data_IF_713913316615
#
_entry.id   IF_713913316615
#
_cell.length_a   1.000
_cell.length_b   1.000
_cell.length_c   1.000
_cell.angle_alpha   90.00
_cell.angle_beta   90.00
_cell.angle_gamma   90.00
#
_symmetry.space_group_name_H-M   'P 1'
#
loop_
_entity.id
_entity.type
_entity.pdbx_description
1 polymer ?
#
# COMPACT_ATOMS: atom_id res chain seq x y z
N UNK A 1 6.67 21.75 18.32
CA UNK A 1 7.91 21.43 18.63
C UNK A 1 8.73 21.48 16.71
N UNK A 2 9.59 22.66 16.94
CA UNK A 2 10.32 22.54 15.37
C UNK A 2 11.27 21.82 15.14
N UNK A 3 11.30 21.05 13.82
CA UNK A 3 12.48 19.87 13.75
C UNK A 3 13.58 20.72 12.86
N UNK A 4 14.93 20.21 12.98
CA UNK A 4 16.02 20.36 12.30
C UNK A 4 15.87 19.59 11.29
N UNK A 5 17.23 20.90 10.38
CA UNK A 5 17.46 19.95 8.89
C UNK A 5 18.85 19.04 9.47
N UNK A 6 18.56 17.88 10.37
CA UNK A 6 19.06 16.63 10.21
C UNK A 6 18.30 15.51 10.63
N UNK A 7 18.88 14.11 10.33
CA UNK A 7 17.99 12.88 10.29
C UNK A 7 17.87 12.70 11.69
N UNK A 8 18.69 13.23 13.15
CA UNK A 8 18.28 13.14 14.06
C UNK A 8 16.62 13.27 14.82
N UNK A 9 17.28 14.88 14.58
CA UNK A 9 15.44 15.54 15.08
C UNK A 9 14.63 15.11 14.15
N UNK A 10 14.77 14.89 12.86
CA UNK A 10 13.31 14.48 11.62
C UNK A 10 12.80 13.10 12.36
N UNK A 11 14.23 11.96 12.59
CA UNK A 11 13.40 11.03 12.97
C UNK A 11 12.87 10.95 14.46
N UNK A 12 12.83 11.88 15.29
CA UNK A 12 12.32 11.83 16.29
C UNK A 12 10.92 12.48 16.54
N UNK A 13 10.32 12.46 15.20
CA UNK A 13 9.10 12.76 15.11
C UNK A 13 8.15 11.34 15.05
N UNK A 14 7.00 11.45 15.23
CA UNK A 14 6.79 10.03 16.04
C UNK A 14 5.28 10.14 14.70
N UNK A 15 5.45 8.77 13.86
CA UNK A 15 4.61 8.87 12.79
C UNK A 15 3.15 9.56 13.60
N UNK A 16 2.22 9.88 13.03
CA UNK A 16 0.94 9.85 13.28
C UNK A 16 0.23 8.62 13.57
N UNK A 17 -0.75 8.55 14.81
CA UNK A 17 -1.38 7.27 15.59
C UNK A 17 -2.36 6.88 14.49
N UNK A 18 -3.30 7.75 13.52
CA UNK A 18 -4.31 7.45 12.48
C UNK A 18 -3.40 6.20 11.67
N UNK A 19 -2.36 6.81 11.29
CA UNK A 19 -1.87 5.47 10.15
C UNK A 19 -1.34 4.08 10.71
N UNK A 20 -1.04 3.86 11.94
CA UNK A 20 -0.72 3.10 13.20
C UNK A 20 -2.26 2.12 12.91
N UNK A 21 -3.12 3.08 12.98
CA UNK A 21 -4.46 2.63 13.51
C UNK A 21 -5.54 2.07 11.97
N UNK A 22 -4.96 2.49 10.71
CA UNK A 22 -5.48 2.12 9.45
C UNK A 22 -5.13 0.73 8.86
N UNK A 23 -4.00 0.45 9.19
CA UNK A 23 -3.63 -1.45 9.19
C UNK A 23 -3.80 -1.54 7.58
N UNK A 24 -5.06 -1.10 6.69
CA UNK A 24 -5.14 -1.55 4.98
C UNK A 24 -5.42 -0.28 4.32
N UNK A 25 -4.46 -0.37 2.99
CA UNK A 25 -4.93 0.89 2.03
C UNK A 25 -4.62 0.25 1.40
N UNK A 26 -4.93 1.15 0.25
CA UNK A 26 -4.92 0.24 -1.41
C UNK A 26 -3.83 1.55 -2.43
N UNK A 27 -2.89 0.76 -3.12
CA UNK A 27 -2.31 1.31 -3.50
C UNK A 27 -2.73 1.82 -5.21
N UNK A 28 -2.04 2.20 -6.20
CA UNK A 28 -2.52 2.48 -7.23
C UNK A 28 -1.84 2.87 -8.29
N UNK A 29 -1.19 1.61 -9.16
CA UNK A 29 -0.44 1.86 -10.19
C UNK A 29 -1.17 2.45 -11.45
N UNK A 30 -1.17 3.62 -11.72
CA UNK A 30 -2.18 4.21 -12.82
C UNK A 30 -1.24 4.45 -13.83
N UNK A 31 -0.99 4.94 -15.17
CA UNK A 31 -0.13 6.04 -15.88
C UNK A 31 -0.38 5.79 -17.12
N UNK A 32 0.52 6.15 -18.00
CA UNK A 32 0.56 5.82 -19.82
C UNK A 32 1.64 4.60 -19.74
N UNK A 33 2.09 3.58 -18.90
CA UNK A 33 2.20 2.53 -18.98
C UNK A 33 0.67 1.56 -19.04
N UNK A 34 0.19 1.69 -18.79
CA UNK A 34 -1.46 1.33 -18.69
C UNK A 34 -1.98 1.21 -20.17
N UNK A 35 -1.13 1.98 -21.22
CA UNK A 35 -2.04 1.78 -22.15
C UNK A 35 -1.22 0.39 -22.93
N UNK A 36 -0.05 0.53 -22.95
CA UNK A 36 0.12 -0.95 -23.91
C UNK A 36 0.17 -2.22 -22.72
N UNK A 37 -0.33 -2.02 -20.79
CA UNK A 37 -0.24 -3.05 -20.06
C UNK A 37 0.26 -4.41 -20.20
N UNK A 38 1.50 -3.94 -20.53
CA UNK A 38 2.05 -5.24 -21.42
C UNK A 38 3.68 -4.89 -20.07
N UNK A 39 4.09 -6.70 -19.98
CA UNK A 39 5.90 -6.87 -19.71
C UNK A 39 5.45 -8.21 -19.87
N UNK A 40 6.68 -8.93 -20.17
CA UNK A 40 7.41 -10.43 -20.19
C UNK A 40 6.77 -10.87 -18.52
N UNK A 41 6.50 -12.25 -18.52
CA UNK A 41 6.70 -12.64 -17.14
C UNK A 41 8.06 -12.42 -16.25
N UNK A 42 7.60 -12.03 -15.19
CA UNK A 42 8.66 -11.69 -14.43
C UNK A 42 9.35 -10.35 -14.05
N UNK A 43 8.48 -9.72 -14.86
CA UNK A 43 8.62 -7.85 -15.28
C UNK A 43 7.75 -6.97 -14.40
N UNK A 44 7.64 -6.25 -14.16
CA UNK A 44 6.86 -5.21 -13.91
C UNK A 44 6.47 -4.01 -14.71
N UNK A 45 4.90 -4.12 -15.71
CA UNK A 45 4.38 -3.38 -16.14
C UNK A 45 4.85 -2.20 -16.00
N UNK A 46 4.77 -1.72 -15.09
CA UNK A 46 4.77 0.09 -14.76
C UNK A 46 6.37 0.52 -15.41
N UNK A 47 7.05 -0.43 -15.49
CA UNK A 47 8.52 -0.65 -16.12
C UNK A 47 8.40 -0.36 -17.64
N UNK A 48 7.68 -0.19 -18.53
CA UNK A 48 7.63 -0.69 -19.59
C UNK A 48 8.15 0.36 -20.70
N UNK A 49 8.50 1.45 -20.37
CA UNK A 49 9.25 2.20 -21.16
C UNK A 49 11.09 2.33 -21.14
N UNK A 50 11.66 2.06 -19.30
CA UNK A 50 12.57 1.24 -19.26
C UNK A 50 13.04 0.23 -20.33
N UNK A 51 11.92 -0.82 -20.13
CA UNK A 51 11.99 -2.15 -20.81
C UNK A 51 12.50 -1.82 -22.20
N UNK A 52 11.81 -1.14 -23.24
CA UNK A 52 11.34 -0.98 -24.53
C UNK A 52 12.90 0.27 -25.02
N UNK A 53 13.48 1.03 -24.01
CA UNK A 53 14.76 1.45 -24.37
C UNK A 53 16.14 1.39 -23.57
N UNK A 54 16.25 0.43 -22.99
CA UNK A 54 17.34 0.10 -21.96
C UNK A 54 17.52 -1.02 -22.18
N UNK A 55 16.63 -2.16 -22.06
CA UNK A 55 16.49 -3.90 -21.69
C UNK A 55 15.97 -3.97 -23.13
N UNK A 56 15.71 -4.04 -24.51
CA UNK A 56 14.81 -4.64 -25.17
C UNK A 56 15.54 -6.30 -25.15
N UNK A 57 16.73 -6.69 -24.59
CA UNK A 57 16.65 -7.93 -24.72
C UNK A 57 15.63 -8.50 -23.69
N UNK A 58 14.80 -8.04 -23.12
CA UNK A 58 13.83 -8.62 -22.10
C UNK A 58 12.58 -8.81 -22.77
N UNK A 59 12.27 -8.69 -23.91
CA UNK A 59 11.05 -9.25 -25.42
C UNK A 59 9.88 -8.37 -24.72
N UNK A 60 9.92 -6.97 -23.90
CA UNK A 60 8.62 -6.25 -24.29
C UNK A 60 9.07 -4.93 -25.42
N UNK A 61 10.50 -4.85 -26.02
CA UNK A 61 10.33 -4.27 -27.12
C UNK A 61 10.63 -5.18 -28.66
N UNK A 62 10.12 -5.83 -28.76
CA UNK A 62 10.20 -6.85 -29.60
C UNK A 62 8.27 -7.06 -29.71
N UNK A 63 7.40 -7.15 -28.50
CA UNK A 63 5.84 -7.50 -28.58
C UNK A 63 5.71 -5.70 -28.87
N UNK A 64 6.59 -4.37 -28.55
CA UNK A 64 6.13 -3.13 -29.19
C UNK A 64 6.19 -3.37 -30.47
N UNK A 65 7.19 -3.30 -31.14
CA UNK A 65 7.29 -3.13 -32.12
C UNK A 65 6.80 -3.96 -33.14
N UNK A 66 5.92 -4.96 -32.63
CA UNK A 66 5.03 -5.94 -33.49
C UNK A 66 3.78 -5.43 -33.39
N UNK A 67 3.56 -4.82 -32.02
CA UNK A 67 2.12 -4.20 -32.02
C UNK A 67 1.69 -2.63 -32.61
N UNK A 68 2.74 -1.84 -32.35
CA UNK A 68 2.81 -0.42 -32.58
C UNK A 68 3.51 -0.01 -33.82
N UNK A 69 4.59 -0.99 -34.31
CA UNK A 69 5.55 -0.53 -35.09
C UNK A 69 6.69 0.06 -34.69
N UNK A 70 8.06 0.34 -34.89
CA UNK A 70 9.51 0.35 -34.70
C UNK A 70 9.50 1.64 -34.23
N UNK A 71 8.52 2.99 -34.91
CA UNK A 71 8.97 4.07 -34.84
C UNK A 71 7.76 4.74 -33.84
N UNK A 72 7.09 4.29 -33.49
CA UNK A 72 6.29 4.04 -32.16
C UNK A 72 7.11 4.66 -30.71
N UNK A 73 6.88 5.65 -30.43
CA UNK A 73 7.36 6.20 -28.61
C UNK A 73 6.47 5.88 -28.18
N UNK A 74 7.19 5.68 -26.82
CA UNK A 74 6.65 5.75 -25.49
C UNK A 74 5.94 7.10 -25.37
N UNK A 75 6.22 8.49 -25.70
CA UNK A 75 5.28 9.63 -25.26
C UNK A 75 3.73 9.41 -26.55
N UNK A 76 3.86 8.93 -27.68
CA UNK A 76 2.55 8.60 -28.18
C UNK A 76 1.58 7.75 -27.33
N UNK A 77 1.70 7.34 -26.63
CA UNK A 77 0.67 6.45 -25.69
C UNK A 77 0.04 7.33 -25.00
N UNK A 78 0.50 8.81 -25.05
CA UNK A 78 -0.61 9.73 -24.57
C UNK A 78 -1.84 9.84 -25.16
N UNK A 79 -2.11 9.65 -26.10
CA UNK A 79 -3.15 9.29 -26.98
C UNK A 79 -4.19 8.30 -26.57
N UNK A 80 -3.48 7.39 -26.12
CA UNK A 80 -4.17 6.46 -25.85
C UNK A 80 -4.81 6.10 -24.56
N UNK A 81 -3.95 7.22 -23.38
CA UNK A 81 -4.20 7.27 -22.45
C UNK A 81 -5.71 8.12 -21.77
N UNK A 82 -6.59 7.36 -22.49
CA UNK A 82 -8.23 8.71 -22.29
C UNK A 82 -8.99 9.06 -21.18
N UNK A 83 -8.70 7.63 -20.21
CA UNK A 83 -9.86 7.86 -19.28
C UNK A 83 -10.87 7.55 -18.91
N UNK A 84 -11.88 7.55 -20.11
CA UNK A 84 -13.55 7.57 -20.58
C UNK A 84 -13.98 7.18 -19.51
N UNK A 85 -13.21 6.37 -19.04
CA UNK A 85 -14.72 5.34 -17.63
C UNK A 85 -14.38 5.89 -16.52
N UNK A 86 -13.02 6.81 -16.25
CA UNK A 86 -12.63 6.57 -14.86
C UNK A 86 -13.72 7.72 -14.45
N UNK A 87 -14.72 7.20 -12.94
CA UNK A 87 -15.24 7.65 -12.24
C UNK A 87 -14.79 7.63 -10.55
N UNK A 88 -14.19 8.93 -9.91
CA UNK A 88 -13.62 8.61 -9.47
C UNK A 88 -14.56 8.80 -8.25
N UNK A 89 -15.89 9.04 -8.01
CA UNK A 89 -16.82 8.40 -6.83
C UNK A 89 -17.53 6.98 -6.54
N UNK A 90 -17.05 6.38 -7.98
CA UNK A 90 -17.07 4.97 -7.75
C UNK A 90 -15.75 4.17 -7.63
N UNK A 91 -14.58 4.60 -7.67
CA UNK A 91 -13.37 4.15 -7.03
C UNK A 91 -13.69 4.66 -5.31
N UNK A 92 -13.59 5.42 -5.31
CA UNK A 92 -13.98 5.89 -3.31
C UNK A 92 -14.99 5.04 -2.79
N UNK A 93 -16.26 4.32 -3.38
CA UNK A 93 -16.90 3.63 -2.95
C UNK A 93 -16.92 2.24 -3.20
N UNK A 94 -15.51 1.81 -4.22
CA UNK A 94 -15.12 0.67 -4.21
C UNK A 94 -13.68 0.68 -2.80
N UNK A 95 -13.44 1.33 -2.55
CA UNK A 95 -12.37 1.46 -2.11
C UNK A 95 -12.91 1.37 -0.09
N UNK A 96 -13.79 2.45 -0.04
CA UNK A 96 -15.01 2.25 0.81
C UNK A 96 -15.20 0.85 1.59
N UNK A 97 -16.02 0.20 0.52
CA UNK A 97 -16.19 -1.21 0.23
C UNK A 97 -15.23 -1.86 0.78
N UNK A 98 -14.02 -2.50 0.66
CA UNK A 98 -12.93 -2.87 0.94
C UNK A 98 -12.44 -2.95 2.12
N UNK A 99 -12.83 -1.63 2.90
CA UNK A 99 -12.48 -1.69 3.93
C UNK A 99 -11.35 -0.74 4.13
N UNK A 100 -10.76 0.06 2.82
CA UNK A 100 -9.58 0.69 3.19
C UNK A 100 -9.93 1.84 3.92
N UNK A 101 -8.37 2.17 4.65
CA UNK A 101 -8.14 3.43 5.16
C UNK A 101 -7.47 4.38 4.62
N UNK A 102 -7.07 4.36 3.67
CA UNK A 102 -6.16 4.99 3.04
C UNK A 102 -5.98 4.85 1.30
N UNK A 103 -5.58 5.65 0.97
CA UNK A 103 -4.97 5.21 -0.58
C UNK A 103 -3.67 5.55 -0.74
N UNK A 104 -2.68 5.25 -2.09
CA UNK A 104 -1.72 6.11 -2.49
C UNK A 104 -1.90 5.95 -3.99
N UNK A 105 -2.16 7.17 -5.07
CA UNK A 105 -2.04 6.85 -6.16
C UNK A 105 -0.70 7.17 -6.65
N UNK A 106 -0.35 6.54 -7.54
CA UNK A 106 0.89 7.40 -8.86
C UNK A 106 0.49 8.46 -9.06
N UNK A 107 0.92 9.73 -8.55
CA UNK A 107 1.26 11.02 -8.72
C UNK A 107 1.99 11.23 -9.91
N UNK A 108 2.87 10.51 -9.79
CA UNK A 108 4.11 10.46 -10.96
C UNK A 108 5.17 9.05 -10.69
N UNK A 109 4.77 8.49 -11.69
CA UNK A 109 5.82 7.40 -11.98
C UNK A 109 7.42 7.41 -12.57
N UNK A 110 8.17 6.79 -12.82
CA UNK A 110 9.55 6.79 -12.93
C UNK A 110 9.59 7.38 -14.23
N UNK A 111 8.42 7.41 -15.03
CA UNK A 111 8.31 8.04 -16.49
C UNK A 111 8.66 9.39 -16.90
N UNK A 112 8.20 10.07 -15.50
CA UNK A 112 7.96 11.47 -15.23
C UNK A 112 6.69 12.09 -15.19
N UNK A 113 6.31 11.14 -16.03
CA UNK A 113 4.02 11.83 -16.55
C UNK A 113 3.38 12.11 -15.24
N UNK A 114 2.57 13.10 -15.22
CA UNK A 114 1.97 13.49 -13.98
C UNK A 114 0.36 13.32 -14.01
N UNK A 115 -0.38 13.07 -13.31
CA UNK A 115 -1.52 12.38 -13.15
C UNK A 115 -2.44 13.30 -12.18
N UNK A 116 -1.75 14.52 -12.22
CA UNK A 116 -1.90 15.99 -11.56
C UNK A 116 -1.91 17.01 -12.54
N UNK A 117 -1.86 18.69 -12.20
CA UNK A 117 -1.98 19.64 -13.00
C UNK A 117 -0.37 20.24 -12.18
N UNK A 118 0.93 20.13 -12.53
CA UNK A 118 2.43 20.82 -12.68
C UNK A 118 2.72 21.78 -12.84
N UNK A 119 3.22 22.99 -12.60
CA UNK A 119 3.60 24.06 -13.41
C UNK A 119 5.74 23.42 -13.93
N UNK A 120 5.69 22.15 -12.85
CA UNK A 120 6.98 21.36 -13.14
C UNK A 120 7.43 20.50 -14.35
N UNK A 121 6.13 20.08 -14.77
CA UNK A 121 5.68 19.42 -15.89
C UNK A 121 4.84 19.46 -16.76
N UNK A 122 5.73 20.49 -17.63
CA UNK A 122 4.73 21.23 -18.60
C UNK A 122 4.62 20.81 -20.00
N UNK A 123 3.54 20.16 -20.59
CA UNK A 123 3.30 19.26 -21.83
C UNK A 123 3.05 17.79 -21.36
N UNK A 124 3.61 17.58 -19.93
CA UNK A 124 3.99 15.93 -19.74
C UNK A 124 2.87 15.66 -18.16
N UNK A 125 2.15 16.42 -17.88
CA UNK A 125 0.80 15.70 -17.07
C UNK A 125 -0.49 15.84 -17.92
N UNK A 126 -1.61 14.90 -17.26
CA UNK A 126 -2.96 14.76 -17.67
C UNK A 126 -3.89 15.78 -18.20
N UNK A 127 -3.07 16.92 -17.40
CA UNK A 127 -4.08 18.29 -17.63
C UNK A 127 -3.98 19.07 -18.89
N UNK A 128 -2.36 19.09 -19.41
CA UNK A 128 -1.62 19.52 -20.72
C UNK A 128 -1.93 18.39 -21.90
N UNK A 129 -2.29 17.20 -21.38
CA UNK A 129 -2.06 16.08 -22.45
C UNK A 129 -3.21 14.88 -22.52
N UNK A 130 -3.38 14.46 -23.34
CA UNK A 130 -4.07 13.42 -23.03
C UNK A 130 -5.59 13.68 -22.70
N UNK A 131 -5.85 12.99 -21.47
CA UNK A 131 -7.58 13.20 -20.91
C UNK A 131 -7.58 14.50 -20.50
N UNK A 132 -6.65 15.03 -20.15
CA UNK A 132 -7.17 16.93 -20.00
C UNK A 132 -8.12 16.91 -18.50
N UNK A 133 -7.45 15.62 -17.58
CA UNK A 133 -8.08 15.48 -16.26
C UNK A 133 -7.26 15.78 -15.13
N UNK A 134 -7.44 16.51 -13.89
CA UNK A 134 -6.78 16.24 -12.52
C UNK A 134 -7.00 15.01 -11.90
N UNK A 135 -6.62 13.98 -12.08
CA UNK A 135 -7.37 12.58 -11.34
C UNK A 135 -6.70 12.60 -10.23
N UNK A 136 -5.82 13.33 -9.35
CA UNK A 136 -5.16 13.69 -7.52
C UNK A 136 -6.44 14.60 -7.13
N UNK A 137 -6.66 15.61 -7.88
CA UNK A 137 -7.84 16.15 -7.51
C UNK A 137 -9.62 15.57 -7.10
N UNK A 138 -9.81 15.05 -8.63
CA UNK A 138 -11.04 14.25 -8.81
C UNK A 138 -11.12 13.07 -7.38
N UNK A 139 -9.76 12.75 -7.11
CA UNK A 139 -9.77 11.39 -6.54
C UNK A 139 -9.91 12.21 -4.58
N UNK A 140 -9.14 12.90 -4.50
CA UNK A 140 -8.83 14.17 -3.50
C UNK A 140 -10.54 14.95 -3.07
N UNK A 141 -11.53 15.15 -3.69
CA UNK A 141 -12.66 15.41 -3.81
C UNK A 141 -13.67 14.26 -3.35
N UNK A 142 -13.23 13.18 -4.51
CA UNK A 142 -13.83 12.00 -3.95
C UNK A 142 -14.20 11.52 -2.59
N UNK A 143 -12.60 11.50 -2.19
CA UNK A 143 -12.16 10.80 -1.17
C UNK A 143 -12.67 11.43 0.70
N UNK A 144 -13.45 12.63 0.31
CA UNK A 144 -13.70 13.78 1.54
C UNK A 144 -14.50 13.21 2.25
N UNK A 145 -15.63 12.45 2.07
CA UNK A 145 -16.56 12.26 2.59
C UNK A 145 -16.77 10.57 2.98
N UNK A 146 -15.74 9.86 2.02
CA UNK A 146 -15.69 7.88 1.81
C UNK A 146 -15.31 7.61 3.41
N UNK A 147 -14.54 8.43 4.36
CA UNK A 147 -13.72 7.66 5.18
C UNK A 147 -12.68 7.26 5.15
N UNK A 148 -11.73 7.13 3.80
CA UNK A 148 -10.96 7.08 3.35
C UNK A 148 -9.74 8.19 2.51
N UNK A 149 -8.43 8.01 3.39
CA UNK A 149 -7.42 9.21 3.45
C UNK A 149 -7.34 9.31 1.77
N UNK A 150 -6.96 10.20 1.53
CA UNK A 150 -6.06 11.06 0.20
C UNK A 150 -4.66 10.98 0.36
N UNK A 151 -4.13 9.86 -0.27
CA UNK A 151 -2.19 9.77 -0.69
C UNK A 151 -1.76 9.55 -1.57
N UNK A 152 -0.52 9.72 -1.74
CA UNK A 152 -0.16 9.92 -3.02
C UNK A 152 1.44 9.05 -3.01
N UNK A 153 1.49 8.12 -4.33
CA UNK A 153 3.17 7.94 -4.76
C UNK A 153 3.89 8.87 -5.40
N UNK A 154 4.76 9.32 -5.36
CA UNK A 154 5.63 10.31 -5.98
C UNK A 154 7.11 9.58 -6.03
N UNK A 155 7.50 9.53 -7.72
CA UNK A 155 8.83 8.81 -7.82
C UNK A 155 9.46 10.13 -7.60
N UNK A 156 10.56 9.89 -7.14
CA UNK A 156 11.67 10.96 -6.88
C UNK A 156 12.98 10.87 -8.20
N UNK A 157 12.55 9.83 -9.23
CA UNK A 157 14.02 9.19 -10.18
C UNK A 157 12.74 9.82 -11.73
N UNK A 158 13.62 10.14 -12.78
CA UNK A 158 13.48 10.18 -14.00
C UNK A 158 13.53 9.69 -14.48
N UNK A 159 13.47 8.34 -15.45
CA UNK A 159 14.44 7.85 -16.22
C UNK A 159 15.08 8.93 -17.30
N UNK A 160 14.37 9.90 -18.35
CA UNK A 160 14.68 10.48 -19.24
C UNK A 160 14.65 11.68 -19.11
N UNK A 161 14.88 12.38 -17.99
CA UNK A 161 14.69 13.80 -17.24
C UNK A 161 16.09 14.61 -18.02
N UNK A 162 16.52 15.24 -18.54
CA UNK A 162 17.29 16.14 -19.45
C UNK A 162 18.68 16.37 -17.93
N UNK A 163 18.34 17.12 -16.91
CA UNK A 163 18.30 17.40 -15.83
C UNK A 163 18.61 16.40 -15.27
N UNK A 164 17.53 15.67 -14.60
CA UNK A 164 18.19 14.34 -13.42
C UNK A 164 19.89 13.40 -14.19
N UNK A 165 19.80 13.22 -15.70
CA UNK A 165 20.66 12.90 -16.37
C UNK A 165 21.99 13.18 -16.14
N UNK A 166 22.09 14.74 -16.35
CA UNK A 166 23.24 15.35 -16.26
C UNK A 166 23.63 15.89 -14.92
N UNK A 167 22.59 15.93 -13.85
CA UNK A 167 23.03 16.90 -12.40
C UNK A 167 21.69 16.80 -11.54
N UNK A 168 21.75 15.50 -11.01
CA UNK A 168 20.97 14.90 -10.19
C UNK A 168 20.43 16.21 -8.76
N UNK A 169 21.86 16.39 -8.16
CA UNK A 169 21.43 17.46 -6.96
C UNK A 169 20.28 18.94 -7.75
N UNK A 170 20.92 18.96 -9.03
CA UNK A 170 20.17 20.46 -9.68
C UNK A 170 18.87 20.24 -9.96
N UNK A 171 18.35 18.64 -10.52
CA UNK A 171 17.40 18.08 -10.73
C UNK A 171 16.37 18.06 -9.18
N UNK A 172 17.08 17.54 -8.15
CA UNK A 172 16.25 17.78 -6.52
C UNK A 172 15.77 19.00 -6.34
N UNK A 173 16.93 19.95 -6.37
CA UNK A 173 16.75 21.52 -6.13
C UNK A 173 15.34 22.28 -6.85
N UNK A 174 15.80 22.13 -8.16
CA UNK A 174 15.20 22.97 -8.75
C UNK A 174 13.95 22.03 -10.16
N UNK A 175 13.85 20.96 -9.89
CA UNK A 175 12.59 20.30 -10.27
C UNK A 175 11.75 19.67 -9.20
N UNK A 176 12.58 18.45 -8.82
CA UNK A 176 11.68 18.02 -7.92
C UNK A 176 11.27 18.17 -6.56
N UNK A 177 12.10 19.05 -5.58
CA UNK A 177 11.27 19.67 -4.26
C UNK A 177 10.36 20.66 -4.91
N UNK A 178 10.22 21.53 -5.80
CA UNK A 178 9.44 22.48 -6.16
C UNK A 178 7.79 21.56 -6.42
N UNK A 179 8.44 20.56 -6.98
CA UNK A 179 6.65 19.62 -7.81
C UNK A 179 5.99 18.58 -6.73
N UNK A 180 7.32 18.45 -5.77
CA UNK A 180 6.73 17.84 -4.24
C UNK A 180 5.64 19.03 -3.46
N UNK A 181 6.65 20.43 -3.42
CA UNK A 181 6.02 21.49 -2.62
C UNK A 181 4.51 21.68 -3.25
N UNK A 182 4.69 21.64 -4.25
CA UNK A 182 3.50 21.81 -5.37
C UNK A 182 2.04 20.78 -5.05
N UNK A 183 2.52 19.77 -5.10
CA UNK A 183 1.70 18.82 -5.31
C UNK A 183 1.48 18.41 -3.62
N UNK A 184 1.82 18.82 -2.40
CA UNK A 184 1.69 18.80 -1.20
C UNK A 184 0.79 20.19 -1.02
N UNK A 185 1.03 20.97 -0.97
CA UNK A 185 0.55 22.20 -1.20
C UNK A 185 -1.22 22.27 -1.51
N UNK A 186 -1.49 22.03 -3.07
CA UNK A 186 -2.75 21.75 -3.33
C UNK A 186 -3.52 20.31 -3.15
N UNK A 187 -3.27 19.75 -2.79
CA UNK A 187 -3.74 18.15 -2.79
C UNK A 187 -3.66 17.87 -1.30
N UNK A 188 -2.76 18.26 -0.33
CA UNK A 188 -2.76 17.95 0.69
C UNK A 188 -3.08 16.74 1.68
N UNK A 189 -2.01 15.63 0.63
CA UNK A 189 -2.17 14.09 0.82
C UNK A 189 -1.65 13.97 2.62
N UNK A 190 -2.74 12.67 2.86
CA UNK A 190 -2.24 12.50 3.90
C UNK A 190 -1.24 11.33 4.47
N UNK A 191 -0.63 10.88 3.60
CA UNK A 191 0.12 10.08 2.91
C UNK A 191 1.05 10.21 1.51
N UNK A 192 2.79 10.45 2.06
CA UNK A 192 3.53 10.90 0.62
C UNK A 192 4.63 9.49 0.17
N UNK A 193 4.52 8.52 -0.61
CA UNK A 193 5.46 7.48 -0.57
C UNK A 193 6.30 7.69 -1.51
N UNK A 194 6.92 7.98 -1.38
CA UNK A 194 8.63 8.31 -2.51
C UNK A 194 9.21 7.04 -3.02
N UNK A 195 9.79 7.19 -4.08
CA UNK A 195 10.48 5.95 -4.85
C UNK A 195 11.43 6.03 -5.79
N UNK A 196 11.97 5.42 -5.90
CA UNK A 196 13.30 5.62 -7.04
C UNK A 196 14.88 6.03 -6.32
N UNK A 197 15.03 6.04 -4.75
CA UNK A 197 15.93 7.02 -4.30
C UNK A 197 17.20 5.98 -4.30
N UNK A 198 17.28 4.81 -5.44
CA UNK A 198 18.86 3.79 -4.89
C UNK A 198 19.84 4.24 -5.27
N UNK A 199 20.00 5.59 -6.73
CA UNK A 199 21.00 5.86 -7.66
C UNK A 199 22.03 6.70 -6.22
N UNK A 200 21.22 7.45 -5.52
CA UNK A 200 21.73 8.38 -4.75
C UNK A 200 21.69 8.48 -3.07
N UNK A 201 22.42 9.08 -2.26
CA UNK A 201 22.50 9.47 -1.14
C UNK A 201 21.19 10.69 -0.71
N UNK A 202 20.99 10.45 0.42
CA UNK A 202 19.87 11.31 0.76
C UNK A 202 20.39 12.72 0.57
N UNK A 203 21.68 13.11 0.92
CA UNK A 203 22.24 14.75 0.49
C UNK A 203 21.90 14.93 -0.61
N UNK A 204 22.08 14.08 -1.91
CA UNK A 204 22.31 14.59 -3.30
C UNK A 204 20.87 14.82 -3.55
N UNK A 205 19.32 14.30 -3.14
CA UNK A 205 18.29 14.53 -2.88
C UNK A 205 17.74 15.47 -2.08
N UNK A 206 18.73 16.39 -1.05
CA UNK A 206 18.37 16.92 -0.56
C UNK A 206 17.03 16.47 0.44
N UNK A 207 16.83 15.54 0.78
CA UNK A 207 15.64 14.92 1.42
C UNK A 207 15.69 15.60 2.43
N UNK A 208 16.81 15.94 3.71
CA UNK A 208 16.72 16.60 5.22
C UNK A 208 15.87 17.97 5.53
N UNK A 209 16.70 18.44 4.08
CA UNK A 209 15.69 19.85 3.95
C UNK A 209 14.28 19.72 3.75
N UNK A 210 13.84 18.82 2.57
CA UNK A 210 12.35 18.71 1.97
C UNK A 210 11.64 18.06 3.13
N UNK A 211 12.25 17.34 4.09
CA UNK A 211 11.40 16.92 4.93
C UNK A 211 11.01 17.93 6.19
N UNK A 212 12.30 19.17 6.52
CA UNK A 212 12.02 19.77 7.46
C UNK A 212 10.94 21.05 7.16
N UNK A 213 11.09 20.93 6.10
CA UNK A 213 9.95 22.18 5.18
C UNK A 213 8.34 21.11 5.80
N UNK A 214 8.72 19.79 5.49
CA UNK A 214 6.85 19.34 5.15
C UNK A 214 6.90 19.19 6.67
N UNK A 215 7.57 19.18 7.79
CA UNK A 215 7.42 18.90 9.40
C UNK A 215 7.00 20.08 10.08
N UNK A 216 7.50 20.92 9.34
CA UNK A 216 7.87 22.19 10.23
C UNK A 216 6.25 23.43 9.16
N UNK A 217 6.08 23.57 7.94
CA UNK A 217 6.03 24.39 7.27
C UNK A 217 4.68 24.07 6.36
N UNK A 218 4.73 22.81 5.87
CA UNK A 218 3.57 22.29 5.13
C UNK A 218 2.64 22.41 5.67
N UNK A 219 0.93 22.64 4.44
CA UNK A 219 -0.62 22.65 5.47
C UNK A 219 -0.76 21.60 5.79
N UNK A 220 0.03 20.03 5.55
CA UNK A 220 -0.03 19.19 6.06
C UNK A 220 1.12 18.27 7.23
N UNK A 221 1.40 19.04 8.09
CA UNK A 221 2.54 18.91 8.99
C UNK A 221 2.23 17.92 10.05
N UNK A 222 0.51 18.11 10.50
CA UNK A 222 0.34 17.54 11.70
C UNK A 222 -0.33 16.11 11.36
N UNK A 223 -0.35 15.73 10.07
CA UNK A 223 -0.91 14.36 10.11
C UNK A 223 -0.63 13.80 8.56
N UNK A 224 0.51 14.33 7.92
CA UNK A 224 1.71 13.62 6.90
C UNK A 224 2.09 12.52 7.27
N UNK A 225 1.94 11.50 6.63
CA UNK A 225 2.91 10.14 6.78
C UNK A 225 4.04 9.89 5.52
N UNK A 226 5.07 10.70 5.66
CA UNK A 226 6.04 10.12 4.79
C UNK A 226 6.76 8.48 4.79
N UNK A 227 6.75 7.97 4.09
CA UNK A 227 8.02 6.77 3.74
C UNK A 227 9.48 7.26 4.30
N UNK A 228 10.57 5.75 4.48
CA UNK A 228 11.66 5.87 4.34
C UNK A 228 12.34 5.90 3.14
N UNK A 229 12.15 6.02 2.26
CA UNK A 229 12.30 5.75 0.73
C UNK A 229 13.02 7.54 0.14
N UNK A 230 14.09 8.29 0.51
CA UNK A 230 14.64 9.50 0.66
C UNK A 230 16.14 9.59 0.13
N UNK A 231 17.01 8.44 0.14
CA UNK A 231 18.45 8.03 -0.17
C UNK A 231 18.70 6.52 -0.63
N UNK A 232 19.62 6.19 -0.90
CA UNK A 232 19.84 4.29 -1.14
C UNK A 232 20.24 3.57 0.33
N UNK A 233 20.57 5.14 1.58
CA UNK A 233 21.37 4.43 2.54
C UNK A 233 19.79 4.61 3.64
N UNK A 234 18.48 5.14 3.30
CA UNK A 234 17.62 5.36 4.04
C UNK A 234 16.46 3.89 4.70
N UNK A 235 16.13 3.38 3.46
CA UNK A 235 15.36 2.23 4.16
C UNK A 235 15.54 1.35 5.29
N UNK A 236 14.67 1.37 5.69
CA UNK A 236 14.31 0.86 7.25
C UNK A 236 15.57 1.17 8.16
N UNK A 237 15.40 2.54 8.16
CA UNK A 237 16.50 3.42 9.49
C UNK A 237 16.31 4.55 9.37
N UNK A 238 15.90 5.80 8.55
CA UNK A 238 15.50 6.82 8.18
C UNK A 238 14.17 7.31 7.55
N UNK A 239 13.84 8.45 7.65
CA UNK A 239 12.44 9.08 7.32
C UNK A 239 11.60 8.53 8.43
N UNK A 240 10.10 7.98 7.50
CA UNK A 240 8.97 8.59 8.36
C UNK A 240 8.54 6.81 8.44
N UNK A 241 7.28 6.41 7.85
CA UNK A 241 6.96 5.05 8.39
C UNK A 241 8.34 3.75 7.66
N UNK A 242 8.47 2.27 8.07
CA UNK A 242 9.40 1.90 6.92
C UNK A 242 8.53 1.20 6.10
N UNK A 243 9.00 1.21 4.82
CA UNK A 243 8.38 0.32 3.46
C UNK A 243 9.21 -1.04 3.47
N UNK A 244 8.68 -1.85 2.97
CA UNK A 244 9.10 -3.23 2.24
C UNK A 244 8.02 -3.44 1.29
N UNK A 245 8.65 -4.46 0.34
CA UNK A 245 7.91 -5.00 -0.88
C UNK A 245 8.84 -5.96 -1.46
N UNK A 246 8.04 -6.86 -1.45
CA UNK A 246 7.75 -8.80 -1.40
C UNK A 246 8.38 -9.27 -0.33
N UNK A 247 8.86 -8.40 0.56
CA UNK A 247 9.90 -8.68 1.81
C UNK A 247 9.72 -9.28 2.82
N UNK A 248 8.57 -9.20 3.64
CA UNK A 248 8.41 -9.91 5.12
C UNK A 248 7.80 -11.34 4.52
N UNK A 249 7.01 -11.63 3.97
CA UNK A 249 5.94 -12.68 3.68
C UNK A 249 6.69 -13.60 2.82
N UNK A 250 7.65 -13.11 1.34
CA UNK A 250 7.98 -13.70 0.88
C UNK A 250 9.80 -13.69 0.70
N UNK A 251 10.27 -13.93 1.78
CA UNK A 251 11.81 -14.08 2.07
C UNK A 251 12.47 -12.84 1.68
N UNK A 252 12.27 -11.80 1.36
CA UNK A 252 12.96 -10.72 1.30
C UNK A 252 13.53 -10.20 2.43
N UNK A 253 13.86 -8.56 2.92
CA UNK A 253 13.80 -8.45 3.85
C UNK A 253 13.26 -8.92 5.45
N UNK A 254 13.93 -9.63 6.48
CA UNK A 254 13.26 -10.14 7.64
C UNK A 254 12.63 -9.47 8.13
N UNK A 255 11.29 -9.38 8.62
CA UNK A 255 10.97 -8.36 10.28
C UNK A 255 12.32 -8.28 10.92
N UNK A 256 13.10 -9.56 11.03
CA UNK A 256 14.09 -9.27 12.24
C UNK A 256 15.67 -7.80 11.95
N UNK A 257 15.15 -7.45 10.72
CA UNK A 257 16.34 -6.68 10.02
C UNK A 257 15.15 -5.13 10.08
N UNK A 258 14.27 -5.01 10.52
CA UNK A 258 13.20 -3.64 11.01
C UNK A 258 13.03 -3.84 12.11
N UNK A 259 13.56 -2.50 12.65
CA UNK A 259 13.92 -1.68 13.92
C UNK A 259 11.98 -1.78 14.53
N UNK A 260 11.53 -3.02 15.12
CA UNK A 260 10.01 -3.10 15.70
C UNK A 260 9.71 -2.16 16.40
N UNK A 261 10.10 -1.08 16.38
CA UNK A 261 9.84 0.34 17.83
C UNK A 261 8.99 1.34 16.53
N UNK A 262 8.82 1.26 15.17
CA UNK A 262 8.18 2.03 13.96
C UNK A 262 6.93 1.58 13.48
N UNK A 263 6.00 2.06 13.13
CA UNK A 263 4.88 1.49 12.27
C UNK A 263 5.45 1.09 11.11
N UNK A 264 5.72 0.03 10.46
CA UNK A 264 5.81 -0.52 8.74
C UNK A 264 4.37 -0.83 7.90
N UNK A 265 5.05 -0.92 6.52
CA UNK A 265 4.00 -0.68 5.45
C UNK A 265 4.32 -1.75 4.46
N UNK A 266 3.86 -3.26 4.35
CA UNK A 266 4.35 -3.93 2.93
C UNK A 266 3.55 -3.49 1.83
N UNK A 267 4.03 -3.14 0.51
CA UNK A 267 3.45 -2.79 -0.72
C UNK A 267 3.09 -4.49 -1.74
N UNK A 268 2.32 -4.35 -1.92
CA UNK A 268 2.34 -6.07 -3.07
C UNK A 268 1.39 -5.57 -3.94
N UNK A 269 1.35 -6.02 -4.95
CA UNK A 269 0.59 -6.53 -5.79
C UNK A 269 -0.71 -6.99 -5.50
N UNK A 270 -1.85 -7.41 -6.03
CA UNK A 270 -2.60 -8.80 -6.20
C UNK A 270 -2.15 -9.65 -7.29
N UNK A 271 -1.79 -8.28 -8.31
CA UNK A 271 -1.14 -9.53 -9.42
C UNK A 271 0.48 -9.66 -9.21
N UNK A 272 1.19 -10.14 -10.29
CA UNK A 272 2.81 -10.01 -9.89
C UNK A 272 2.98 -8.81 -10.59
N UNK A 273 2.32 -7.96 -11.45
CA UNK A 273 2.77 -6.66 -11.89
C UNK A 273 2.80 -5.56 -10.93
N UNK A 274 2.87 -4.63 -10.53
CA UNK A 274 2.47 -3.20 -10.09
C UNK A 274 1.09 -2.52 -11.09
N UNK A 275 1.54 -2.14 -11.93
CA UNK A 275 0.54 -1.88 -13.36
C UNK A 275 -0.01 -2.95 -14.05
N UNK A 276 -0.87 -2.84 -14.83
CA UNK A 276 -1.63 -3.71 -15.23
C UNK A 276 -0.64 -4.52 -16.70
N UNK A 277 -0.83 -5.70 -16.68
CA UNK A 277 -0.50 -6.19 -17.72
C UNK A 277 -1.48 -7.76 -18.01
N UNK A 278 -1.41 -7.28 -19.03
CA UNK A 278 -2.43 -8.57 -19.82
C UNK A 278 -2.14 -9.32 -20.19
N UNK A 279 -0.87 -10.00 -19.90
CA UNK A 279 -0.72 -11.26 -19.91
C UNK A 279 -0.87 -12.15 -18.87
N UNK A 280 -1.09 -11.48 -17.65
CA UNK A 280 -1.45 -12.11 -16.50
C UNK A 280 -3.26 -12.92 -16.74
N UNK A 281 -3.18 -14.27 -15.80
CA UNK A 281 -3.88 -15.14 -15.88
C UNK A 281 -4.71 -15.02 -14.41
N UNK A 282 -5.92 -15.74 -14.15
CA UNK A 282 -6.15 -15.77 -13.23
C UNK A 282 -5.11 -16.45 -12.38
N UNK A 283 -4.65 -17.03 -12.65
CA UNK A 283 -3.33 -18.16 -11.33
C UNK A 283 -2.39 -16.89 -10.80
N UNK A 284 -2.13 -16.07 -11.83
CA UNK A 284 -1.63 -15.19 -11.46
C UNK A 284 -2.22 -13.95 -10.26
N UNK A 285 -3.35 -13.75 -10.23
CA UNK A 285 -3.73 -12.97 -8.98
C UNK A 285 -3.52 -14.14 -7.60
N UNK A 286 -3.67 -13.29 -6.41
CA UNK A 286 -3.79 -13.98 -5.49
C UNK A 286 -5.16 -14.12 -5.09
N UNK A 287 -5.73 -14.96 -4.59
CA UNK A 287 -6.88 -15.48 -4.17
C UNK A 287 -7.60 -14.19 -2.75
N UNK A 288 -8.61 -14.33 -2.37
CA UNK A 288 -9.03 -13.92 -1.34
C UNK A 288 -8.74 -14.08 -0.15
N UNK A 289 -8.36 -15.90 -0.05
CA UNK A 289 -7.89 -16.45 1.07
C UNK A 289 -6.53 -15.73 1.51
N UNK A 290 -5.35 -15.74 0.35
CA UNK A 290 -4.01 -15.59 0.53
C UNK A 290 -3.63 -14.28 0.53
N UNK A 291 -4.61 -12.50 0.52
CA UNK A 291 -4.76 -11.39 0.85
C UNK A 291 -5.04 -11.77 2.09
N UNK A 292 -6.23 -11.97 2.29
CA UNK A 292 -6.65 -12.17 3.98
C UNK A 292 -5.55 -12.50 4.94
N UNK A 293 -5.13 -13.19 4.69
CA UNK A 293 -4.23 -14.37 5.42
C UNK A 293 -2.68 -13.11 5.53
N UNK A 294 -2.08 -12.63 4.54
CA UNK A 294 -1.35 -11.61 4.42
C UNK A 294 -1.49 -10.50 5.21
N UNK A 295 -2.88 -10.10 5.27
CA UNK A 295 -3.37 -8.60 5.77
C UNK A 295 -3.34 -9.32 7.25
N UNK A 296 -3.69 -10.06 7.85
CA UNK A 296 -3.72 -10.67 9.34
C UNK A 296 -1.88 -11.18 9.82
N UNK A 297 -1.17 -11.37 9.04
CA UNK A 297 0.04 -11.86 9.23
C UNK A 297 0.65 -10.58 9.51
N UNK A 298 0.70 -9.60 8.61
CA UNK A 298 1.14 -8.06 8.43
C UNK A 298 0.73 -7.56 9.81
N UNK A 299 -0.40 -7.03 10.29
CA UNK A 299 -1.04 -6.33 10.98
C UNK A 299 -0.94 -7.38 12.55
N UNK A 300 -0.73 -8.61 12.60
CA UNK A 300 -0.67 -9.22 13.81
C UNK A 300 1.08 -8.86 14.19
N UNK A 301 1.87 -8.49 13.64
CA UNK A 301 3.32 -8.28 13.70
C UNK A 301 3.77 -6.58 13.70
N UNK A 302 2.52 -5.75 13.72
CA UNK A 302 2.52 -4.39 13.68
C UNK A 302 2.30 -3.43 12.58
N UNK A 303 2.42 -4.04 11.69
CA UNK A 303 2.42 -3.60 10.14
C UNK A 303 0.84 -3.10 9.53
N UNK A 304 1.17 -2.33 8.42
CA UNK A 304 0.29 -2.01 7.68
C UNK A 304 0.53 -2.65 6.12
N UNK A 305 -1.03 -2.78 5.58
CA UNK A 305 -1.19 -3.41 4.23
C UNK A 305 -1.33 -2.90 3.50
N UNK A 306 -0.74 -2.29 2.35
CA UNK A 306 -0.81 -1.85 0.89
C UNK A 306 -0.73 -2.30 -0.12
N UNK A 307 -2.55 -2.55 -0.13
CA UNK A 307 -2.81 -3.56 -1.31
C UNK A 307 -2.56 -2.71 -2.69
N UNK A 308 -2.31 -3.17 -3.85
CA UNK A 308 -1.90 -2.58 -5.38
C UNK A 308 -2.58 -3.29 -6.16
N UNK A 309 -3.25 -1.87 -6.75
CA UNK A 309 -4.32 -2.83 -7.58
C UNK A 309 -3.28 -1.61 -8.88
N UNK A 310 -3.97 -2.42 -10.43
CA UNK A 310 -3.59 -1.56 -11.72
C UNK A 310 -4.80 -1.18 -12.25
N UNK A 311 -5.41 -0.65 -12.83
CA UNK A 311 -6.47 0.25 -13.19
C UNK A 311 -5.95 0.54 -15.36
N UNK A 312 -6.77 -0.30 -15.69
CA UNK A 312 -6.72 -0.19 -17.33
C UNK A 312 -6.64 1.78 -17.81
N UNK A 313 -5.95 1.97 -18.80
CA UNK A 313 -5.71 3.08 -19.20
C UNK A 313 -7.54 3.96 -19.69
N UNK A 314 -8.73 3.22 -19.68
CA UNK A 314 -9.80 3.77 -19.60
C UNK A 314 -10.50 4.12 -18.24
N UNK A 315 -9.57 3.62 -17.21
CA UNK A 315 -9.88 4.06 -15.85
C UNK A 315 -10.98 3.03 -15.39
N UNK A 316 -11.18 1.33 -16.14
CA UNK A 316 -11.81 0.64 -15.22
C UNK A 316 -10.79 0.22 -14.49
N UNK A 317 -11.19 -0.98 -13.37
CA UNK A 317 -10.37 -1.80 -12.65
C UNK A 317 -10.85 -2.78 -12.95
N UNK A 318 -9.80 -3.62 -13.31
CA UNK A 318 -10.20 -5.00 -13.81
C UNK A 318 -11.13 -5.59 -12.56
N UNK A 319 -11.72 -6.57 -13.06
CA UNK A 319 -12.82 -7.39 -12.39
C UNK A 319 -12.17 -8.05 -10.97
N UNK A 320 -11.46 -9.05 -11.60
CA UNK A 320 -10.95 -9.73 -10.50
C UNK A 320 -9.98 -8.84 -9.45
N UNK A 321 -9.71 -8.03 -9.52
CA UNK A 321 -8.92 -6.94 -8.48
C UNK A 321 -10.17 -6.41 -7.88
N UNK A 322 -11.09 -5.98 -8.56
CA UNK A 322 -12.49 -5.13 -7.94
C UNK A 322 -13.09 -6.18 -7.15
N UNK A 323 -12.81 -7.70 -7.42
CA UNK A 323 -13.73 -9.07 -6.81
C UNK A 323 -12.96 -9.16 -5.53
N UNK A 324 -11.30 -9.26 -5.34
CA UNK A 324 -10.50 -9.06 -4.52
C UNK A 324 -10.74 -7.88 -3.40
N UNK A 325 -10.41 -7.02 -3.78
CA UNK A 325 -10.99 -6.00 -2.74
C UNK A 325 -12.57 -5.99 -1.88
N UNK A 326 -13.82 -6.69 -2.69
CA UNK A 326 -14.65 -6.82 -1.87
C UNK A 326 -14.76 -7.71 -1.07
N UNK A 327 -14.08 -8.68 -1.46
CA UNK A 327 -13.92 -9.86 -0.76
C UNK A 327 -12.97 -9.82 0.67
N UNK A 328 -11.86 -8.93 0.45
CA UNK A 328 -11.38 -8.44 1.65
C UNK A 328 -12.33 -7.29 2.53
N UNK A 329 -13.00 -6.82 2.00
CA UNK A 329 -14.05 -5.50 2.61
C UNK A 329 -15.57 -6.66 3.22
N UNK A 330 -15.80 -7.30 2.74
CA UNK A 330 -16.77 -8.33 3.49
C UNK A 330 -15.91 -9.09 4.58
N UNK A 331 -14.88 -9.44 4.28
CA UNK A 331 -14.09 -10.55 5.76
C UNK A 331 -14.10 -9.30 6.85
N UNK A 332 -13.60 -7.92 5.99
CA UNK A 332 -13.39 -7.41 7.49
C UNK A 332 -14.25 -6.44 7.80
N UNK A 333 -15.85 -6.29 7.66
CA UNK A 333 -16.97 -6.34 8.07
C UNK A 333 -17.59 -6.59 8.82
N UNK A 334 -16.78 -8.17 8.78
CA UNK A 334 -16.87 -9.24 10.66
C UNK A 334 -15.69 -8.88 11.34
N UNK A 335 -14.59 -8.96 10.65
CA UNK A 335 -13.26 -9.15 11.44
C UNK A 335 -12.43 -7.65 12.37
N UNK A 336 -12.96 -6.76 11.61
CA UNK A 336 -12.45 -5.27 11.58
C UNK A 336 -12.32 -4.88 13.06
N UNK A 337 -12.96 -5.47 14.25
CA UNK A 337 -12.29 -4.77 15.45
C UNK A 337 -10.75 -5.52 16.03
N UNK A 338 -10.74 -6.67 15.29
CA UNK A 338 -9.33 -7.33 15.65
C UNK A 338 -7.95 -7.44 14.77
N UNK A 339 -8.60 -6.51 13.59
CA UNK A 339 -7.68 -5.74 12.85
C UNK A 339 -7.25 -3.92 12.92
N UNK A 340 -8.39 -3.30 12.78
CA UNK A 340 -7.86 -1.45 12.94
C UNK A 340 -7.72 -1.43 14.52
N UNK A 341 -7.30 -0.22 14.29
CA UNK A 341 -6.71 0.31 16.01
C UNK A 341 -5.59 -0.81 17.06
N UNK A 342 -5.48 -1.83 16.29
CA UNK A 342 -4.79 -2.94 17.18
C UNK A 342 -3.25 -2.73 16.85
N UNK A 343 -2.83 -3.08 17.83
CA UNK A 343 -1.44 -3.53 18.05
C UNK A 343 -0.76 -4.30 18.09
N UNK A 344 0.68 -4.64 18.00
CA UNK A 344 1.44 -6.29 18.14
C UNK A 344 1.28 -6.55 19.38
N UNK A 345 0.84 -8.15 20.04
CA UNK A 345 0.63 -8.55 20.89
C UNK A 345 1.73 -9.19 21.34
N UNK A 346 2.22 -10.34 20.44
CA UNK A 346 3.32 -10.94 20.28
C UNK A 346 4.36 -11.05 19.85
N UNK A 347 5.78 -11.12 19.62
CA UNK A 347 6.31 -11.43 18.75
C UNK A 347 6.84 -12.73 17.87
N UNK A 348 5.92 -13.68 19.22
CA UNK A 348 6.20 -15.16 18.57
C UNK A 348 5.40 -15.85 18.07
N UNK A 349 4.78 -15.74 17.17
CA UNK A 349 3.24 -16.10 16.19
C UNK A 349 3.13 -17.59 16.84
N UNK A 350 2.63 -18.68 17.11
CA UNK A 350 1.75 -19.94 17.02
C UNK A 350 1.58 -20.39 15.28
N UNK A 351 1.67 -21.07 15.67
CA UNK A 351 1.23 -21.90 13.75
C UNK A 351 0.20 -21.54 13.40
N UNK A 352 -0.18 -21.17 12.41
CA UNK A 352 -1.66 -21.19 12.08
C UNK A 352 -3.07 -20.43 12.86
N UNK A 353 -1.95 -19.45 13.96
CA UNK A 353 -2.83 -18.38 14.60
C UNK A 353 -2.09 -17.32 15.01
N UNK A 354 -2.74 -16.07 15.02
CA UNK A 354 -2.05 -14.91 14.74
C UNK A 354 -2.52 -13.76 16.22
N UNK A 355 -1.78 -13.02 16.50
CA UNK A 355 -2.35 -12.06 17.87
C UNK A 355 -2.48 -10.95 17.29
N UNK A 356 -3.60 -9.93 17.98
CA UNK A 356 -3.10 -8.84 17.87
C UNK A 356 -3.95 -8.33 19.13
N UNK A 357 -3.64 -6.75 19.60
CA UNK A 357 -4.46 -6.75 21.03
C UNK A 357 -5.12 -5.07 20.67
N UNK A 358 -6.14 -4.70 21.26
CA UNK A 358 -6.49 -3.07 21.16
C UNK A 358 -6.95 -3.12 23.45
N UNK A 359 -6.34 -2.11 23.36
CA UNK A 359 -6.32 -1.85 24.67
C UNK A 359 -6.32 -3.28 25.87
N UNK A 360 -7.06 -3.45 26.42
CA UNK A 360 -7.06 -4.86 27.49
C UNK A 360 -7.78 -6.08 26.59
N UNK A 361 -8.46 -5.92 25.36
CA UNK A 361 -8.80 -6.66 24.59
C UNK A 361 -7.89 -7.26 23.75
N UNK A 362 -7.76 -8.67 23.77
CA UNK A 362 -6.88 -9.29 22.76
C UNK A 362 -7.70 -10.31 21.72
N UNK A 363 -7.30 -10.39 20.87
CA UNK A 363 -7.85 -10.91 19.31
C UNK A 363 -6.71 -12.50 19.19
N UNK A 364 -7.30 -13.52 18.88
CA UNK A 364 -6.94 -15.04 18.38
C UNK A 364 -7.40 -14.79 16.84
N UNK A 365 -6.55 -14.64 15.86
CA UNK A 365 -6.94 -15.28 14.74
C UNK A 365 -6.99 -16.66 13.92
N UNK A 366 -7.54 -17.66 14.09
CA UNK A 366 -7.05 -18.48 13.44
C UNK A 366 -7.68 -19.19 12.38
N UNK A 367 -6.44 -19.35 11.37
CA UNK A 367 -6.50 -19.64 10.28
C UNK A 367 -6.98 -21.15 9.82
N UNK A 368 -8.43 -21.48 10.49
CA UNK A 368 -9.09 -23.28 10.11
C UNK A 368 -10.19 -22.53 10.35
N UNK A 369 -11.22 -23.63 10.04
CA UNK A 369 -12.94 -23.45 10.12
C UNK A 369 -12.72 -23.84 11.96
N UNK A 370 -13.74 -22.73 12.89
CA UNK A 370 -13.97 -23.06 14.10
C UNK A 370 -14.38 -24.60 14.51
N UNK A 371 -13.49 -25.43 14.65
CA UNK A 371 -13.95 -26.77 14.93
C UNK A 371 -12.91 -27.48 15.80
N UNK A 372 -13.83 -28.37 16.88
CA UNK A 372 -13.32 -28.99 18.21
C UNK A 372 -13.01 -27.43 19.21
N UNK A 373 -11.39 -27.42 19.52
CA UNK A 373 -11.09 -27.12 20.44
C UNK A 373 -9.61 -26.05 19.82
N UNK A 374 -9.31 -25.47 20.17
CA UNK A 374 -7.71 -24.38 19.37
C UNK A 374 -7.10 -24.07 21.83
N UNK A 375 -5.96 -24.72 21.81
CA UNK A 375 -5.13 -23.83 22.62
C UNK A 375 -4.06 -22.83 22.14
N UNK A 376 -4.11 -21.49 23.12
CA UNK A 376 -4.04 -20.71 22.63
C UNK A 376 -2.53 -20.08 23.20
N UNK A 377 -1.26 -20.92 22.51
CA UNK A 377 -0.04 -20.89 23.40
C UNK A 377 0.48 -19.40 23.64
N UNK A 378 0.24 -18.06 23.56
CA UNK A 378 0.54 -16.68 24.05
C UNK A 378 -0.28 -16.99 24.77
N UNK A 379 -1.36 -16.85 25.49
CA UNK A 379 -2.21 -16.68 26.10
C UNK A 379 -2.58 -17.55 27.31
N UNK A 380 -2.37 -16.96 28.58
CA UNK A 380 -2.27 -17.70 29.56
C UNK A 380 -3.64 -17.64 30.35
N UNK A 381 -3.87 -18.91 31.09
CA UNK A 381 -5.35 -19.27 31.13
C UNK A 381 -5.37 -18.57 32.55
N UNK A 382 -6.82 -17.86 32.65
CA UNK A 382 -7.01 -16.85 33.33
C UNK A 382 -9.14 -17.41 33.45
N UNK A 383 -9.52 -18.18 34.56
CA UNK A 383 -11.15 -18.32 34.56
C UNK A 383 -12.00 -17.09 34.47
N UNK A 384 -11.11 -15.76 34.27
CA UNK A 384 -12.36 -14.55 34.29
C UNK A 384 -12.17 -14.29 32.49
N UNK A 385 -11.38 -14.47 31.74
CA UNK A 385 -11.10 -14.52 30.41
C UNK A 385 -12.90 -15.34 29.58
N UNK A 386 -13.21 -14.21 28.60
CA UNK A 386 -14.81 -14.40 28.16
C UNK A 386 -14.13 -14.63 26.53
N UNK A 387 -14.40 -15.61 25.74
CA UNK A 387 -14.02 -15.50 24.17
C UNK A 387 -15.79 -15.55 23.22
N UNK A 388 -15.13 -14.84 22.68
CA UNK A 388 -16.36 -14.54 22.16
C UNK A 388 -15.86 -14.52 20.23
N UNK A 389 -16.51 -15.62 19.27
CA UNK A 389 -16.27 -15.36 17.99
C UNK A 389 -17.17 -15.00 16.99
N UNK A 390 -16.37 -13.20 16.28
CA UNK A 390 -16.53 -12.55 15.63
C UNK A 390 -17.76 -13.15 14.73
N UNK A 391 -17.37 -13.51 14.01
CA UNK A 391 -18.35 -14.18 13.13
C UNK A 391 -19.38 -15.33 13.08
N UNK A 392 -19.61 -15.67 14.74
CA UNK A 392 -20.43 -16.33 15.33
C UNK A 392 -20.57 -16.28 16.36
N UNK A 393 -22.45 -16.56 16.92
CA UNK A 393 -23.08 -16.06 17.99
C UNK A 393 -22.73 -17.17 19.20
N UNK A 394 -22.47 -18.69 18.28
CA UNK A 394 -22.01 -19.69 19.41
C UNK A 394 -21.20 -19.71 20.55
N UNK A 395 -21.94 -20.05 21.47
CA UNK A 395 -20.95 -20.18 23.10
C UNK A 395 -20.08 -20.66 23.01
N UNK A 396 -18.49 -19.96 23.28
CA UNK A 396 -17.44 -21.25 23.38
C UNK A 396 -17.17 -21.29 24.83
N UNK A 397 -16.39 -22.09 25.11
CA UNK A 397 -16.40 -22.62 26.41
C UNK A 397 -14.51 -22.50 26.71
N UNK A 398 -14.02 -22.13 27.55
CA UNK A 398 -12.48 -21.96 27.95
C UNK A 398 -12.49 -23.34 29.14
N UNK A 399 -11.01 -23.26 28.99
CA UNK A 399 -10.38 -24.71 30.07
C UNK A 399 -9.01 -24.35 30.24
N UNK A 400 -8.53 -24.95 31.11
CA UNK A 400 -7.21 -24.72 31.41
C UNK A 400 -6.16 -25.97 30.79
N UNK A 401 -5.30 -25.50 29.88
CA UNK A 401 -4.67 -26.50 29.30
C UNK A 401 -3.23 -25.91 29.15
N UNK A 402 -2.27 -27.10 30.55
CA UNK A 402 -1.32 -26.43 30.92
C UNK A 402 -0.49 -25.51 31.34
N UNK A 403 -1.42 -24.37 31.87
CA UNK A 403 -1.26 -22.94 32.09
C UNK A 403 -1.89 -22.41 30.72
N UNK A 404 -2.38 -22.80 30.03
CA UNK A 404 -2.61 -21.90 28.83
C UNK A 404 -4.43 -21.83 28.55
N UNK A 405 -4.59 -21.01 27.98
CA UNK A 405 -6.04 -20.60 27.20
C UNK A 405 -6.30 -22.04 26.28
N UNK A 406 -7.33 -22.78 26.59
CA UNK A 406 -7.90 -23.60 25.54
C UNK A 406 -9.31 -23.25 25.37
N UNK A 407 -9.90 -22.80 24.08
CA UNK A 407 -10.91 -22.49 23.92
C UNK A 407 -11.82 -23.70 22.82
N UNK A 408 -12.97 -24.55 23.26
CA UNK A 408 -13.39 -25.64 22.76
C UNK A 408 -15.19 -24.86 21.62
N UNK A 409 -15.28 -25.19 20.58
CA UNK A 409 -15.99 -24.54 19.23
C UNK A 409 -17.23 -26.02 20.09
N UNK A 410 -17.94 -25.54 19.80
CA UNK A 410 -19.94 -26.08 19.87
C UNK A 410 -19.35 -26.75 18.60
N UNK A 411 -21.29 -27.42 17.97
CA UNK A 411 -21.08 -27.84 16.66
C UNK A 411 -21.49 -26.60 15.70
N UNK A 412 -20.94 -26.13 15.05
CA UNK A 412 -21.33 -24.97 14.05
C UNK A 412 -21.44 -25.23 12.60
N UNK A 413 -22.71 -24.74 11.99
CA UNK A 413 -22.81 -25.07 10.65
C UNK A 413 -22.02 -24.01 9.86
N UNK A 414 -21.74 -24.74 9.03
CA UNK A 414 -20.39 -23.66 8.26
C UNK A 414 -21.46 -22.48 7.42
N UNK A 415 -22.57 -22.70 7.40
CA UNK A 415 -24.05 -21.91 6.09
C UNK A 415 -24.47 -20.56 7.45
N UNK A 416 -24.08 -20.55 8.87
CA UNK A 416 -24.59 -19.63 9.81
C UNK A 416 -22.96 -18.83 9.76
N UNK A 417 -21.85 -18.96 9.77
CA UNK A 417 -20.94 -18.05 9.60
C UNK A 417 -20.78 -17.35 8.50
N UNK A 418 -20.47 -15.99 9.40
CA UNK A 418 -20.57 -14.69 9.12
C UNK A 418 -19.97 -14.42 7.72
N UNK A 419 -18.33 -14.99 7.58
CA UNK A 419 -16.94 -15.06 7.01
C UNK A 419 -16.56 -16.51 6.99
N UNK A 420 -15.79 -16.16 5.69
CA UNK A 420 -14.67 -17.29 5.05
C UNK A 420 -13.65 -17.06 5.65
N UNK A 421 -12.55 -18.24 5.29
CA UNK A 421 -11.07 -17.89 5.59
C UNK A 421 -10.58 -18.05 6.90
N UNK A 422 -10.25 -16.76 7.63
CA UNK A 422 -9.92 -16.76 8.92
C UNK A 422 -10.62 -16.23 9.77
N UNK A 423 -11.02 -16.31 11.04
CA UNK A 423 -11.96 -16.35 11.69
C UNK A 423 -11.50 -15.53 13.03
N UNK A 424 -11.73 -14.57 13.71
CA UNK A 424 -11.07 -14.05 14.99
C UNK A 424 -12.44 -14.19 16.00
N UNK A 425 -11.02 -14.30 17.06
CA UNK A 425 -11.68 -15.16 18.71
C UNK A 425 -11.70 -13.68 19.51
N UNK A 426 -12.21 -13.02 19.85
CA UNK A 426 -12.12 -11.98 20.81
C UNK A 426 -11.95 -12.35 22.15
N UNK A 427 -10.90 -11.93 23.03
CA UNK A 427 -11.02 -12.38 24.48
C UNK A 427 -10.58 -11.06 25.31
N UNK A 428 -11.61 -11.05 26.29
CA UNK A 428 -12.23 -9.78 27.52
C UNK A 428 -12.26 -10.53 28.97
N UNK A 429 -11.36 -9.49 29.69
CA UNK A 429 -12.01 -9.65 31.05
C UNK A 429 -13.44 -9.93 31.84
#
# INVERSE_FOLDING_TARGET
>A
MKYENNWESLNSRPVPEWFADAKFGIFIHWGLYSVPAYTTRGHYAEWYQWQIEKQPEQGAKEWHDKVFGEDYKYTDFVEGFKAELFDAEKWAELFKKSGAKYINITSKHHDGFCLFKSDYAWNWNSMDVGPHRDFCMELKEAMKDSGVRFGVYHSVYEWFHPLYLKDPEEYALKHLHPMLKELITKYEPSTLFTDGEWDHPSETWHSTEFLTWLYNESPVKDYIVPNDRWGKETRGRLGGNFTTEYGIIDGGRKIEDVELDRPFEECRGIGKSFGLNRIETTEDYLSAKELIEMLVELVSKGGNFLLNIGPAADGTIPVIMEERLLQIGQWLEVNGDAIYGTRLYTKNPQKDTYYTKKGDTVYAIINRFPFGSVTLEEVDYDEKLKARLLSHDAALTTENDGGKLKINFPAINPDEVKCQYMYAIELTK
#
